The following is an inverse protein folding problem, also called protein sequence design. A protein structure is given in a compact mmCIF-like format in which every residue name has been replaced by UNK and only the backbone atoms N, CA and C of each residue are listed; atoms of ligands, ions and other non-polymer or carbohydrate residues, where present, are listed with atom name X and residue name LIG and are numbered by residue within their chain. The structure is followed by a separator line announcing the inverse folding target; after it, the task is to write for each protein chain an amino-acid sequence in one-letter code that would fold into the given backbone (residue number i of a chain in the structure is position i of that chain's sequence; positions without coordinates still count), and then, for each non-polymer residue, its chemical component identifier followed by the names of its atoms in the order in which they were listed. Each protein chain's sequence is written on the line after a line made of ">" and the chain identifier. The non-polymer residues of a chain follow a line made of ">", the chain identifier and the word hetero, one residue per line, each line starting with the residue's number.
data_IF_106943521830
#
_entry.id   IF_106943521830
#
_cell.length_a   1.000
_cell.length_b   1.000
_cell.length_c   1.000
_cell.angle_alpha   90.00
_cell.angle_beta   90.00
_cell.angle_gamma   90.00
#
_symmetry.space_group_name_H-M   'P 1'
#
loop_
_entity.id
_entity.type
_entity.pdbx_description
1 polymer ?
#
# COMPACT_ATOMS: atom_id res chain seq x y z
N UNK A 1 -12.86 17.38 -11.71
CA UNK A 1 -13.19 16.23 -12.78
C UNK A 1 -11.56 15.09 -13.09
N UNK A 2 -11.04 16.07 -13.32
CA UNK A 2 -10.03 15.08 -14.50
C UNK A 2 -9.16 14.20 -12.83
N UNK A 3 -8.67 14.40 -12.27
CA UNK A 3 -8.29 14.00 -11.44
C UNK A 3 -8.72 12.89 -10.62
N UNK A 4 -10.41 12.73 -10.59
CA UNK A 4 -11.20 11.21 -10.14
C UNK A 4 -10.95 10.68 -11.22
N UNK A 5 -10.85 10.83 -12.29
CA UNK A 5 -10.86 10.40 -13.70
C UNK A 5 -9.48 9.71 -13.75
N UNK A 6 -8.52 10.43 -13.27
CA UNK A 6 -7.35 9.21 -13.32
C UNK A 6 -7.00 8.85 -12.03
N UNK A 7 -7.65 8.49 -11.41
CA UNK A 7 -7.63 7.85 -10.61
C UNK A 7 -8.44 6.51 -10.61
N UNK A 8 -9.42 6.26 -11.03
CA UNK A 8 -10.22 5.47 -11.72
C UNK A 8 -9.33 4.80 -12.46
N UNK A 9 -8.87 5.56 -14.17
CA UNK A 9 -8.09 4.63 -14.83
C UNK A 9 -6.76 3.95 -13.96
N UNK A 10 -6.74 4.35 -13.20
CA UNK A 10 -5.44 3.38 -12.66
C UNK A 10 -5.94 2.32 -11.51
N UNK A 11 -6.78 2.42 -10.87
CA UNK A 11 -7.65 1.62 -10.69
C UNK A 11 -8.40 0.30 -11.36
N UNK A 12 -8.67 0.86 -12.15
CA UNK A 12 -9.15 0.06 -13.58
C UNK A 12 -8.00 -0.45 -14.38
N UNK A 13 -6.68 -0.28 -13.93
CA UNK A 13 -5.83 -0.67 -15.18
C UNK A 13 -5.42 -2.19 -14.29
N UNK A 14 -5.55 -2.75 -13.24
CA UNK A 14 -5.59 -3.48 -12.61
C UNK A 14 -6.64 -4.65 -12.13
N UNK A 15 -7.55 -4.32 -12.73
CA UNK A 15 -9.08 -4.89 -12.38
C UNK A 15 -9.06 -6.42 -12.94
N UNK A 16 -8.10 -7.11 -13.88
CA UNK A 16 -8.23 -8.04 -13.89
C UNK A 16 -7.10 -9.42 -13.20
N UNK A 17 -6.22 -8.59 -12.92
CA UNK A 17 -5.45 -9.24 -11.75
C UNK A 17 -5.54 -9.26 -10.07
N UNK A 18 -6.93 -8.53 -10.23
CA UNK A 18 -7.50 -8.27 -8.28
C UNK A 18 -8.06 -9.62 -7.75
N UNK A 19 -8.32 -10.49 -8.79
CA UNK A 19 -8.45 -11.70 -8.34
C UNK A 19 -7.26 -13.05 -8.91
N UNK A 20 -6.75 -13.89 -8.13
CA UNK A 20 -5.97 -14.64 -7.99
C UNK A 20 -6.61 -16.14 -9.38
N UNK A 21 -6.14 -16.67 -9.45
CA UNK A 21 -6.06 -18.38 -10.28
C UNK A 21 -7.15 -18.74 -9.29
N UNK A 22 -7.02 -19.08 -8.33
CA UNK A 22 -7.69 -19.30 -7.09
C UNK A 22 -9.01 -18.59 -6.83
N UNK A 23 -9.23 -17.33 -7.47
CA UNK A 23 -10.43 -16.63 -6.78
C UNK A 23 -10.54 -15.70 -6.04
N UNK A 24 -9.31 -15.32 -5.20
CA UNK A 24 -8.95 -14.57 -4.06
C UNK A 24 -8.50 -13.21 -4.46
N UNK A 25 -8.67 -11.76 -3.53
CA UNK A 25 -8.19 -10.74 -3.92
C UNK A 25 -6.46 -10.70 -3.66
N UNK A 26 -6.31 -10.50 -5.23
CA UNK A 26 -4.40 -10.33 -4.68
C UNK A 26 -3.86 -9.06 -3.72
N UNK A 27 -2.98 -9.44 -3.34
CA UNK A 27 -1.97 -8.06 -2.70
C UNK A 27 -1.60 -7.67 -3.91
N UNK A 28 -1.23 -5.79 -4.12
CA UNK A 28 -0.54 -5.50 -4.96
C UNK A 28 0.86 -5.50 -4.78
N UNK A 29 1.82 -6.16 -4.01
CA UNK A 29 2.73 -6.92 -4.09
C UNK A 29 2.88 -8.26 -4.98
N UNK A 30 1.77 -8.96 -5.03
CA UNK A 30 1.57 -10.76 -5.80
C UNK A 30 0.99 -10.19 -7.43
N UNK A 31 0.55 -8.71 -7.34
CA UNK A 31 0.39 -8.65 -8.75
C UNK A 31 0.96 -8.73 -9.68
N UNK A 32 1.13 -9.68 -10.75
CA UNK A 32 1.61 -9.39 -12.03
C UNK A 32 1.66 -8.01 -12.28
N UNK A 33 2.39 -7.07 -12.58
CA UNK A 33 2.99 -5.62 -13.69
C UNK A 33 2.96 -5.05 -14.67
N UNK A 34 2.90 -7.05 -15.73
CA UNK A 34 2.98 -6.93 -16.84
C UNK A 34 1.66 -6.95 -17.50
N UNK A 35 1.00 -7.58 -16.79
CA UNK A 35 -0.26 -7.53 -17.22
C UNK A 35 -1.49 -6.43 -16.70
N UNK A 36 -0.50 -5.32 -16.01
CA UNK A 36 -2.20 -4.06 -16.28
C UNK A 36 -1.93 -3.42 -17.66
N UNK A 37 -3.33 -3.09 -17.49
CA UNK A 37 -3.67 -2.48 -19.30
C UNK A 37 -2.92 -1.37 -19.22
N UNK A 38 -1.49 -1.04 -19.85
CA UNK A 38 -0.74 -0.23 -20.18
C UNK A 38 -1.97 1.45 -20.80
N UNK A 39 -2.50 1.00 -21.79
CA UNK A 39 -3.44 2.15 -21.91
C UNK A 39 -4.16 2.62 -21.13
N UNK A 40 -4.85 1.86 -20.05
CA UNK A 40 -5.52 2.49 -19.13
C UNK A 40 -4.56 3.30 -18.37
N UNK A 41 -3.41 2.80 -18.37
CA UNK A 41 -2.24 3.94 -16.92
C UNK A 41 -2.10 4.93 -18.44
N UNK A 42 -1.64 5.20 -19.78
CA UNK A 42 -1.55 5.66 -20.21
C UNK A 42 -2.96 7.28 -20.65
N UNK A 43 -4.02 6.60 -20.12
CA UNK A 43 -5.58 7.06 -20.75
C UNK A 43 -5.30 8.14 -18.68
N UNK A 44 -4.77 7.26 -17.60
CA UNK A 44 -4.81 8.03 -16.69
C UNK A 44 -3.80 9.04 -16.73
N UNK A 45 -2.54 8.82 -17.33
CA UNK A 45 -1.84 9.68 -17.21
C UNK A 45 -2.34 11.55 -17.76
N UNK A 46 -2.98 11.14 -18.71
CA UNK A 46 -3.50 12.06 -20.20
C UNK A 46 -4.38 12.77 -19.23
N UNK A 47 -5.27 12.55 -18.26
CA UNK A 47 -6.30 13.27 -16.91
C UNK A 47 -5.43 13.64 -16.19
N UNK A 48 -4.26 13.21 -15.14
CA UNK A 48 -3.97 13.66 -14.56
C UNK A 48 -3.01 14.93 -15.01
N UNK A 49 -2.32 14.81 -16.04
CA UNK A 49 -1.46 16.22 -16.35
C UNK A 49 -2.65 17.37 -16.32
N UNK A 50 -4.12 17.04 -17.06
CA UNK A 50 -4.65 17.97 -16.88
C UNK A 50 -5.50 18.37 -15.79
N UNK A 51 -5.25 17.68 -14.65
CA UNK A 51 -5.91 18.45 -13.58
C UNK A 51 -4.64 18.95 -12.63
N UNK A 52 -3.01 19.11 -12.73
CA UNK A 52 -2.39 20.11 -13.03
C UNK A 52 -3.12 21.48 -13.49
N UNK A 53 -3.14 22.75 -12.35
CA UNK A 53 -3.18 23.74 -12.63
C UNK A 53 -3.99 24.63 -11.68
N UNK A 54 -4.12 23.87 -10.54
CA UNK A 54 -4.76 24.49 -9.11
C UNK A 54 -3.24 24.87 -7.99
N UNK A 55 -3.67 26.05 -7.32
CA UNK A 55 -2.35 25.95 -6.40
C UNK A 55 -2.23 25.36 -5.55
N UNK A 56 -3.11 24.49 -4.98
CA UNK A 56 -2.79 23.59 -4.12
C UNK A 56 -3.45 21.75 -4.52
N UNK A 57 -2.87 20.83 -4.38
CA UNK A 57 -3.27 19.87 -4.64
C UNK A 57 -4.28 19.38 -3.98
N UNK A 58 -5.44 19.02 -4.89
CA UNK A 58 -6.42 18.36 -4.37
C UNK A 58 -6.59 16.94 -3.75
N UNK A 59 -7.47 16.82 -2.89
CA UNK A 59 -7.45 15.10 -2.33
C UNK A 59 -7.63 13.54 -3.32
N UNK A 60 -8.19 14.02 -4.52
CA UNK A 60 -8.27 12.79 -5.31
C UNK A 60 -7.15 13.69 -6.47
N UNK A 61 -6.45 13.77 -6.47
CA UNK A 61 -4.96 14.58 -7.15
C UNK A 61 -3.94 13.78 -6.69
N UNK A 62 -3.60 13.89 -4.75
CA UNK A 62 -2.93 13.15 -4.42
C UNK A 62 -3.09 11.78 -4.99
N UNK A 63 -5.01 11.41 -4.19
CA UNK A 63 -4.84 9.81 -4.45
C UNK A 63 -4.19 9.62 -5.62
N UNK A 64 -4.46 10.07 -7.06
CA UNK A 64 -4.45 9.52 -8.03
C UNK A 64 -2.63 9.11 -8.42
N UNK A 65 -1.73 10.11 -7.73
CA UNK A 65 -0.65 10.14 -7.61
C UNK A 65 0.09 9.15 -6.98
N UNK A 66 -0.83 8.75 -6.06
CA UNK A 66 -0.58 7.47 -5.54
C UNK A 66 -0.39 6.68 -5.77
N UNK A 67 -1.52 6.23 -6.49
CA UNK A 67 -1.94 5.01 -7.28
C UNK A 67 -1.13 4.91 -8.46
N UNK A 68 -0.67 5.94 -9.06
CA UNK A 68 0.31 5.89 -10.53
C UNK A 68 1.55 5.61 -9.88
N UNK A 69 2.07 5.84 -9.00
CA UNK A 69 3.71 5.94 -7.86
C UNK A 69 3.58 4.28 -8.02
N UNK A 70 2.24 3.66 -7.83
CA UNK A 70 2.40 2.19 -8.02
C UNK A 70 2.56 1.15 -9.31
N UNK A 71 2.84 2.14 -10.47
CA UNK A 71 2.61 1.87 -11.59
C UNK A 71 3.93 1.58 -12.33
N UNK A 72 4.96 3.09 -11.58
CA UNK A 72 6.41 2.44 -11.50
C UNK A 72 7.20 1.49 -11.13
N UNK A 73 8.47 1.39 -11.37
CA UNK A 73 9.73 0.28 -10.75
C UNK A 73 9.90 0.68 -9.33
N UNK A 74 9.88 -0.22 -8.72
CA UNK A 74 10.76 -0.26 -7.38
C UNK A 74 11.66 0.70 -7.09
N UNK A 75 11.40 1.64 -6.40
CA UNK A 75 12.99 2.27 -6.38
C UNK A 75 12.56 3.13 -4.91
N UNK A 76 13.62 3.82 -4.43
CA UNK A 76 13.70 4.69 -3.62
C UNK A 76 13.45 6.01 -3.66
N UNK A 77 13.39 6.29 -4.31
CA UNK A 77 13.26 7.48 -4.55
C UNK A 77 11.27 7.69 -4.86
N UNK A 78 11.13 6.66 -5.85
CA UNK A 78 9.53 6.43 -5.80
C UNK A 78 9.21 6.00 -3.96
N UNK A 79 9.31 5.51 -3.23
CA UNK A 79 8.96 5.86 -2.12
C UNK A 79 9.22 6.55 -1.45
N UNK A 80 9.70 7.67 -1.39
CA UNK A 80 9.95 9.10 -0.92
C UNK A 80 9.05 10.14 -1.65
N UNK A 81 8.67 9.95 -2.76
CA UNK A 81 7.59 10.71 -3.13
C UNK A 81 6.10 10.30 -2.52
N UNK A 82 6.43 9.00 -2.73
CA UNK A 82 4.92 9.03 -1.81
C UNK A 82 5.02 9.14 -0.79
N UNK A 83 5.69 8.98 0.24
CA UNK A 83 5.92 9.44 1.72
C UNK A 83 5.60 11.12 1.72
N UNK A 84 6.09 12.01 0.62
CA UNK A 84 5.09 13.41 0.44
C UNK A 84 3.86 13.42 0.42
N UNK A 85 3.61 12.43 -0.81
CA UNK A 85 1.97 12.72 -0.90
C UNK A 85 1.01 11.93 0.28
N UNK A 86 1.71 11.20 0.81
CA UNK A 86 0.98 10.41 2.09
C UNK A 86 0.64 11.76 3.08
N UNK A 87 2.20 12.41 3.36
CA UNK A 87 2.33 13.63 4.34
C UNK A 87 0.93 14.56 3.61
N UNK A 88 0.70 14.78 2.59
CA UNK A 88 -0.09 15.94 2.14
C UNK A 88 -1.59 15.39 2.72
N UNK A 89 -1.40 13.82 2.33
CA UNK A 89 -2.85 13.47 2.40
C UNK A 89 -3.19 13.65 3.40
N UNK A 90 -2.17 13.32 5.05
CA UNK A 90 -2.73 13.26 6.06
C UNK A 90 -3.20 14.71 6.56
N UNK A 91 -2.85 15.85 6.19
CA UNK A 91 -2.90 17.28 6.25
C UNK A 91 -4.75 17.65 5.61
N UNK A 92 -5.31 16.69 4.77
CA UNK A 92 -6.45 16.84 4.52
C UNK A 92 -7.51 16.20 5.06
N UNK A 93 -6.78 14.79 5.05
CA UNK A 93 -7.54 13.28 5.74
C UNK A 93 -6.91 12.54 6.48
N UNK A 94 -7.10 12.97 8.00
CA UNK A 94 -6.06 12.08 9.32
C UNK A 94 -7.22 11.44 9.56
N UNK A 95 -6.67 10.08 9.33
CA UNK A 95 -7.66 9.02 9.25
C UNK A 95 -6.56 7.61 9.47
N UNK A 96 -6.74 6.70 10.77
CA UNK A 96 -6.14 4.91 10.51
C UNK A 96 -5.17 4.51 9.21
N UNK A 97 -6.10 4.44 8.48
CA UNK A 97 -6.07 3.96 6.48
C UNK A 97 -4.83 5.18 5.96
N UNK A 98 -4.98 6.03 6.32
CA UNK A 98 -3.97 6.87 6.25
C UNK A 98 -2.80 6.58 6.65
N UNK A 99 -2.45 6.75 8.00
CA UNK A 99 -1.51 6.62 9.01
C UNK A 99 -0.88 5.38 8.85
N UNK A 100 -1.69 4.23 8.37
CA UNK A 100 -1.09 2.54 7.91
C UNK A 100 -0.48 3.00 6.73
N UNK A 101 -1.06 3.18 5.79
CA UNK A 101 -0.67 3.16 4.29
C UNK A 101 0.91 3.95 4.46
N UNK A 102 1.01 4.95 4.83
CA UNK A 102 2.14 5.96 5.64
C UNK A 102 3.08 5.22 5.81
N UNK A 103 2.84 4.48 7.20
CA UNK A 103 4.20 3.92 8.10
C UNK A 103 4.29 2.81 6.90
N UNK A 104 3.55 1.94 6.55
CA UNK A 104 4.48 1.41 5.18
C UNK A 104 4.86 2.10 4.52
N UNK A 105 4.92 2.75 3.61
CA UNK A 105 5.69 3.56 3.22
C UNK A 105 7.09 4.22 3.60
N UNK A 106 6.84 4.76 5.09
CA UNK A 106 8.30 5.43 6.21
C UNK A 106 9.21 3.80 5.88
N UNK A 107 8.57 2.19 5.76
CA UNK A 107 9.52 1.23 6.39
C UNK A 107 10.11 1.13 4.87
N UNK A 108 9.69 1.44 3.72
CA UNK A 108 10.08 1.64 2.64
C UNK A 108 11.07 2.14 1.83
N UNK A 109 10.97 3.68 2.96
CA UNK A 109 12.04 4.02 2.62
C UNK A 109 13.49 4.04 3.27
N UNK A 110 13.44 2.24 4.51
CA UNK A 110 14.20 2.14 5.41
C UNK A 110 14.19 3.14 6.64
N UNK A 111 13.24 3.65 6.85
CA UNK A 111 13.15 4.25 8.35
C UNK A 111 12.15 3.60 9.25
N UNK A 112 12.16 2.12 9.34
CA UNK A 112 11.22 1.25 9.94
C UNK A 112 11.46 1.78 11.23
N UNK A 113 12.24 2.28 12.16
CA UNK A 113 12.01 2.45 13.59
C UNK A 113 11.16 3.62 13.62
N UNK A 114 11.05 5.07 12.70
CA UNK A 114 9.81 5.65 12.67
C UNK A 114 8.64 5.68 11.95
N UNK A 115 8.49 4.54 11.84
CA UNK A 115 6.87 3.50 10.93
C UNK A 115 7.13 3.13 12.21
N UNK A 116 7.43 2.18 12.96
CA UNK A 116 6.59 1.61 14.23
C UNK A 116 6.83 2.56 15.50
N UNK A 117 7.40 3.92 15.51
CA UNK A 117 6.44 4.54 16.48
C UNK A 117 5.64 5.52 15.90
N UNK A 118 4.96 5.93 14.94
CA UNK A 118 4.20 6.08 13.88
C UNK A 118 2.72 5.45 14.35
N UNK A 119 3.08 4.34 14.20
CA UNK A 119 2.07 2.73 14.38
C UNK A 119 1.46 3.03 15.88
N UNK A 120 2.36 2.72 17.04
CA UNK A 120 2.51 3.33 17.96
C UNK A 120 1.58 4.12 18.69
N UNK A 121 1.76 5.20 18.10
CA UNK A 121 1.50 6.76 18.83
C UNK A 121 0.06 6.96 18.32
N UNK A 122 -0.22 6.45 16.50
CA UNK A 122 -0.93 7.08 15.96
C UNK A 122 -2.27 6.14 16.10
N UNK A 123 -2.21 4.79 15.96
CA UNK A 123 -2.97 3.68 15.77
C UNK A 123 -3.55 3.73 17.55
N UNK A 124 -4.72 4.05 17.70
CA UNK A 124 -5.07 3.50 18.83
C UNK A 124 -5.58 1.68 18.63
N UNK A 125 -5.93 1.58 17.95
CA UNK A 125 -7.58 0.22 17.91
C UNK A 125 -5.92 -0.48 16.96
N UNK A 126 -5.03 -1.44 18.06
CA UNK A 126 -4.22 -2.64 17.48
C UNK A 126 -4.69 -3.53 16.91
N UNK A 127 -6.22 -3.47 16.99
CA UNK A 127 -6.77 -4.88 17.21
C UNK A 127 -7.29 -5.34 15.52
N UNK A 128 -6.25 -4.57 14.51
CA UNK A 128 -6.74 -4.78 13.10
C UNK A 128 -5.35 -5.17 12.42
N UNK A 129 -5.90 -6.13 11.54
CA UNK A 129 -5.00 -7.27 11.05
C UNK A 129 -3.49 -6.32 9.63
N UNK A 130 -3.83 -5.05 9.50
CA UNK A 130 -3.16 -4.39 8.42
C UNK A 130 -2.03 -3.90 9.27
N UNK A 131 -2.34 -3.06 10.63
CA UNK A 131 -1.51 -2.88 11.45
C UNK A 131 -0.38 -4.03 11.95
N UNK A 132 -0.90 -5.12 12.49
CA UNK A 132 0.02 -6.50 12.57
C UNK A 132 0.81 -6.50 11.16
N UNK A 133 0.16 -6.91 9.93
CA UNK A 133 0.69 -7.20 8.89
C UNK A 133 2.04 -6.02 8.56
N UNK A 134 1.69 -4.92 8.92
CA UNK A 134 2.93 -3.58 8.39
C UNK A 134 3.90 -3.59 9.34
N UNK A 135 3.82 -4.16 11.10
CA UNK A 135 4.52 -4.61 11.98
C UNK A 135 5.53 -5.81 11.78
N UNK A 136 4.88 -6.55 11.35
CA UNK A 136 4.93 -7.97 10.67
C UNK A 136 6.38 -7.65 9.85
N UNK A 137 6.38 -7.28 8.60
CA UNK A 137 6.53 -6.80 7.55
C UNK A 137 8.04 -6.05 8.00
N UNK A 138 8.03 -5.59 8.88
CA UNK A 138 8.87 -4.03 9.36
C UNK A 138 10.22 -5.21 10.21
N UNK A 139 9.80 -6.29 10.75
CA UNK A 139 10.54 -6.94 11.74
C UNK A 139 11.46 -8.41 11.13
N UNK A 140 10.82 -8.59 9.57
CA UNK A 140 11.38 -9.48 9.21
C UNK A 140 12.62 -9.81 9.16
N UNK A 141 13.28 -8.78 8.92
CA UNK A 141 14.86 -8.69 8.90
C UNK A 141 15.41 -8.40 10.26
N UNK A 142 14.71 -7.98 11.33
CA UNK A 142 15.81 -7.38 12.62
C UNK A 142 14.97 -8.60 13.76
N UNK A 143 14.14 -9.09 14.01
CA UNK A 143 13.53 -9.96 14.47
C UNK A 143 12.37 -10.74 14.10
N UNK A 144 13.18 -12.28 14.08
CA UNK A 144 12.16 -13.31 13.06
C UNK A 144 11.26 -13.87 14.62
N UNK A 145 11.37 -13.43 15.68
CA UNK A 145 10.34 -14.04 16.52
C UNK A 145 8.98 -12.80 16.37
N UNK A 146 9.29 -11.80 16.72
CA UNK A 146 8.30 -10.65 16.56
C UNK A 146 7.72 -10.62 15.37
N UNK A 147 8.41 -10.77 14.25
CA UNK A 147 7.61 -10.88 12.95
C UNK A 147 6.97 -11.97 12.51
N UNK A 148 6.69 -13.06 13.19
CA UNK A 148 6.24 -14.44 13.28
C UNK A 148 5.20 -14.01 13.95
N UNK A 149 5.28 -13.90 15.20
CA UNK A 149 3.52 -13.69 15.69
C UNK A 149 2.74 -12.41 15.99
N UNK A 150 3.48 -11.33 14.32
CA UNK A 150 2.62 -10.59 13.61
C UNK A 150 2.24 -10.79 12.58
N UNK A 151 2.58 -12.05 12.00
CA UNK A 151 1.90 -12.67 11.06
C UNK A 151 0.95 -13.35 11.78
N UNK A 152 1.12 -14.09 12.65
CA UNK A 152 -0.09 -14.97 13.25
C UNK A 152 -1.17 -14.30 13.82
N UNK A 153 -0.79 -13.03 14.28
CA UNK A 153 -2.06 -12.14 14.65
C UNK A 153 -2.69 -11.55 13.68
N UNK A 154 -2.06 -10.88 12.36
CA UNK A 154 -2.36 -10.47 11.40
C UNK A 154 -3.57 -12.08 10.29
N UNK A 155 -3.10 -12.80 10.33
CA UNK A 155 -4.05 -13.90 9.86
C UNK A 155 -5.34 -14.57 10.93
N UNK A 156 -5.19 -14.53 11.93
CA UNK A 156 -6.38 -14.45 13.07
C UNK A 156 -7.31 -13.58 13.07
N UNK A 157 -6.86 -11.93 12.95
CA UNK A 157 -7.69 -10.66 12.27
C UNK A 157 -7.99 -10.46 11.27
N UNK A 158 -7.80 -10.98 10.35
CA UNK A 158 -7.93 -10.95 8.86
C UNK A 158 -9.60 -11.08 8.71
N UNK A 159 -10.66 -10.96 8.22
CA UNK A 159 -11.84 -10.96 8.34
C UNK A 159 -12.24 -11.91 7.00
N UNK A 160 -10.99 -11.85 5.66
CA UNK A 160 -11.37 -12.52 4.36
C UNK A 160 -10.19 -13.71 4.82
N UNK A 161 -11.02 -14.58 4.15
CA UNK A 161 -10.46 -15.96 4.09
C UNK A 161 -9.37 -16.23 3.21
N UNK A 162 -9.80 -15.63 1.49
CA UNK A 162 -8.30 -14.88 0.82
C UNK A 162 -7.67 -14.04 1.51
N UNK A 163 -7.42 -13.09 2.25
CA UNK A 163 -6.31 -12.50 3.12
C UNK A 163 -5.62 -13.08 3.71
N UNK A 164 -6.70 -14.20 4.67
CA UNK A 164 -5.76 -15.06 5.25
C UNK A 164 -4.89 -15.55 4.85
N UNK A 165 -5.29 -16.26 3.24
CA UNK A 165 -4.64 -17.17 2.92
C UNK A 165 -3.25 -16.73 1.75
N UNK A 166 -3.48 -15.19 1.93
CA UNK A 166 -2.39 -13.91 1.06
C UNK A 166 -0.90 -13.98 1.91
N UNK A 167 -1.52 -13.74 3.25
CA UNK A 167 -0.84 -13.27 4.69
C UNK A 167 0.32 -15.00 5.17
N UNK A 168 -0.87 -15.87 4.98
CA UNK A 168 -0.25 -17.03 5.31
C UNK A 168 0.90 -17.59 4.20
N UNK A 169 0.65 -17.40 3.50
CA UNK A 169 1.60 -17.33 2.13
C UNK A 169 3.42 -16.72 1.97
N UNK A 170 3.16 -15.55 2.95
CA UNK A 170 4.18 -14.61 3.18
C UNK A 170 4.70 -14.64 4.40
N UNK A 171 3.98 -15.81 5.12
CA UNK A 171 4.34 -16.05 6.51
C UNK A 171 5.54 -17.51 6.13
N UNK A 172 4.62 -18.29 5.50
CA UNK A 172 5.22 -19.59 4.62
C UNK A 172 6.89 -19.25 3.77
N UNK A 173 6.71 -18.14 3.19
CA UNK A 173 8.20 -17.65 2.51
C UNK A 173 9.19 -16.90 3.43
N UNK A 174 8.32 -16.48 4.60
CA UNK A 174 9.20 -15.78 5.36
C UNK A 174 10.00 -17.05 6.16
N UNK A 175 9.16 -17.73 6.61
CA UNK A 175 9.94 -18.81 7.58
C UNK A 175 11.12 -19.93 6.66
N UNK A 176 10.64 -20.01 5.59
CA UNK A 176 11.38 -20.75 4.31
C UNK A 176 12.54 -20.43 4.02
N UNK A 177 13.36 -18.82 4.73
CA UNK A 177 14.33 -18.10 3.95
C UNK A 177 15.01 -18.62 5.61
N UNK A 178 14.78 -19.05 6.34
CA UNK A 178 15.77 -19.08 7.23
C UNK A 178 16.27 -20.94 7.94
#
# INVERSE_FOLDING_TARGET
>A
MNAWMALMRYHSSRLENRISEEGDISSLEDQDRETWSKELIQNGNSFLSKSIGEFEMGEFQIQALIVWNHTLEDSIEKWERMLDLYNKLLSIRFNPIVIMNRAYVLSKCGRDEEAIQELNQKIEDKNNYQFHLIIANIYKNQNFQLAKSHFELAISLCPSSSGKKSIQKKLNEFLNKK
#
